data_IF_336320696882
#
_entry.id   IF_336320696882
#
_cell.length_a   1.000
_cell.length_b   1.000
_cell.length_c   1.000
_cell.angle_alpha   90.00
_cell.angle_beta   90.00
_cell.angle_gamma   90.00
#
_symmetry.space_group_name_H-M   'P 1'
#
loop_
_entity.id
_entity.type
_entity.pdbx_description
1 polymer ?
#
# COMPACT_ATOMS: atom_id res chain seq x y z
N UNK A 1 11.45 -16.62 25.46
CA UNK A 1 10.34 -15.32 25.61
C UNK A 1 10.41 -15.05 24.44
N UNK A 2 8.96 -15.57 23.72
CA UNK A 2 8.41 -14.90 22.31
C UNK A 2 7.85 -13.91 23.00
N UNK A 3 8.45 -12.24 23.46
CA UNK A 3 7.28 -11.44 23.86
C UNK A 3 6.54 -11.12 22.88
N UNK A 4 5.06 -10.63 23.07
CA UNK A 4 4.04 -10.47 22.60
C UNK A 4 4.39 -9.27 21.85
N UNK A 5 4.21 -9.36 20.69
CA UNK A 5 4.92 -7.82 19.54
C UNK A 5 3.43 -6.89 19.64
N UNK A 6 3.47 -5.69 19.36
CA UNK A 6 2.58 -4.75 19.66
C UNK A 6 1.35 -4.76 19.11
N UNK A 7 1.47 -5.50 17.87
CA UNK A 7 0.24 -5.79 17.24
C UNK A 7 -0.50 -7.34 16.84
N UNK A 8 0.22 -8.44 17.45
CA UNK A 8 0.35 -9.30 17.15
C UNK A 8 -1.19 -10.18 17.57
N UNK A 9 -2.87 -9.46 17.66
CA UNK A 9 -4.06 -9.34 17.69
C UNK A 9 -4.60 -8.91 16.33
N UNK A 10 -3.67 -7.83 15.62
CA UNK A 10 -4.49 -7.50 14.67
C UNK A 10 -4.28 -7.95 13.21
N UNK A 11 -5.05 -8.31 12.54
CA UNK A 11 -5.14 -8.50 11.14
C UNK A 11 -5.45 -7.43 10.02
N UNK A 12 -4.93 -7.54 9.05
CA UNK A 12 -4.32 -6.55 7.44
C UNK A 12 -4.76 -7.01 6.45
N UNK A 13 -5.75 -6.58 5.75
CA UNK A 13 -5.87 -6.88 4.64
C UNK A 13 -5.17 -6.00 3.57
N UNK A 14 -3.87 -6.25 2.71
CA UNK A 14 -3.41 -5.37 2.34
C UNK A 14 -3.37 -5.70 0.41
N UNK A 15 -4.63 -4.65 0.35
CA UNK A 15 -4.86 -4.30 -1.30
C UNK A 15 -3.82 -3.54 -1.98
N UNK A 16 -2.65 -4.02 -1.24
CA UNK A 16 -1.44 -2.31 -2.36
C UNK A 16 -0.53 -3.06 -2.84
N UNK A 17 -0.28 -1.69 -3.84
CA UNK A 17 0.59 -2.49 -4.89
C UNK A 17 1.96 -1.04 -5.30
N UNK A 18 3.36 -1.67 -5.30
CA UNK A 18 3.79 -0.95 -5.77
C UNK A 18 5.22 0.00 -4.78
N UNK A 19 4.42 0.95 -3.76
CA UNK A 19 5.54 1.85 -2.86
C UNK A 19 4.77 2.31 -1.46
N UNK A 20 3.74 3.13 -1.59
CA UNK A 20 3.35 4.12 -0.81
C UNK A 20 2.66 2.82 0.17
N UNK A 21 1.54 2.13 -0.30
CA UNK A 21 0.31 1.47 0.56
C UNK A 21 1.41 -0.03 0.77
N UNK A 22 2.11 -0.82 0.25
CA UNK A 22 3.09 -1.70 0.80
C UNK A 22 3.92 -1.24 1.78
N UNK A 23 4.33 0.05 1.85
CA UNK A 23 5.12 0.36 3.05
C UNK A 23 4.34 0.90 4.02
N UNK A 24 2.91 1.18 4.21
CA UNK A 24 2.44 1.34 4.93
C UNK A 24 2.00 -0.17 5.80
N UNK A 25 1.70 -1.40 4.98
CA UNK A 25 1.14 -2.13 5.62
C UNK A 25 2.00 -3.05 6.01
N UNK A 26 3.76 -2.52 5.41
CA UNK A 26 4.56 -3.63 6.13
C UNK A 26 5.33 -2.72 7.61
N UNK A 27 4.72 -1.70 7.73
CA UNK A 27 5.41 -1.28 9.37
C UNK A 27 4.12 -2.31 10.53
N UNK A 28 2.72 -2.29 10.01
CA UNK A 28 2.02 -3.67 10.50
C UNK A 28 2.67 -4.80 10.94
N UNK A 29 3.31 -5.76 9.42
CA UNK A 29 3.95 -6.55 9.49
C UNK A 29 5.04 -6.90 10.17
N UNK A 30 6.34 -5.40 10.29
CA UNK A 30 7.42 -5.60 11.19
C UNK A 30 6.53 -5.43 12.94
N UNK A 31 5.71 -5.19 13.45
CA UNK A 31 5.01 -4.86 14.14
C UNK A 31 4.52 -5.82 15.06
N UNK A 32 4.07 -6.92 14.29
CA UNK A 32 3.87 -8.11 14.76
C UNK A 32 2.02 -8.50 13.93
N UNK A 33 1.47 -7.75 13.39
CA UNK A 33 -0.13 -8.18 12.98
C UNK A 33 0.51 -9.33 11.55
N UNK A 34 -0.95 -9.87 11.67
CA UNK A 34 -0.96 -11.16 10.62
C UNK A 34 -1.48 -9.62 9.34
N UNK A 35 -0.57 -10.04 8.30
CA UNK A 35 -0.77 -9.07 7.02
C UNK A 35 -0.92 -10.53 6.27
N UNK A 36 -1.94 -10.34 5.21
CA UNK A 36 -2.31 -10.80 4.03
C UNK A 36 -2.15 -9.66 2.96
N UNK A 37 -1.35 -9.93 2.05
CA UNK A 37 -1.69 -9.18 0.60
C UNK A 37 -2.16 -10.10 -0.58
N UNK A 38 -3.39 -9.32 -0.77
CA UNK A 38 -4.03 -9.64 -1.94
C UNK A 38 -3.54 -9.42 -3.07
N UNK A 39 -2.29 -10.05 -3.84
CA UNK A 39 -2.42 -9.91 -5.34
C UNK A 39 -3.15 -10.23 -6.49
N UNK A 40 -3.25 -9.75 -7.47
CA UNK A 40 -3.60 -10.05 -8.57
C UNK A 40 -3.08 -11.18 -9.73
N UNK A 41 -4.09 -11.67 -10.49
CA UNK A 41 -3.38 -12.96 -11.56
C UNK A 41 -2.40 -11.66 -11.81
N UNK A 42 -1.04 -12.56 -11.91
CA UNK A 42 0.42 -12.18 -11.94
C UNK A 42 1.26 -11.22 -11.15
N UNK A 43 0.82 -11.02 -10.17
CA UNK A 43 1.47 -10.37 -8.67
C UNK A 43 1.57 -8.78 -8.73
N UNK A 44 2.08 -8.39 -7.45
CA UNK A 44 2.22 -7.09 -7.76
C UNK A 44 3.37 -7.06 -8.91
N UNK A 45 3.25 -5.48 -8.93
CA UNK A 45 4.27 -4.79 -10.25
C UNK A 45 5.39 -4.95 -9.53
N UNK A 46 5.62 -4.54 -8.17
CA UNK A 46 6.91 -4.61 -7.39
C UNK A 46 7.70 -5.47 -7.27
N UNK A 47 7.65 -6.91 -8.11
CA UNK A 47 8.05 -8.24 -8.27
C UNK A 47 9.06 -7.88 -9.43
N UNK A 48 8.73 -7.22 -9.91
CA UNK A 48 9.57 -6.67 -11.22
C UNK A 48 10.53 -5.74 -11.24
N UNK A 49 10.56 -5.19 -9.94
CA UNK A 49 11.09 -3.90 -10.32
C UNK A 49 12.42 -4.36 -9.26
N UNK A 50 13.90 -3.69 -10.17
CA UNK A 50 15.16 -3.84 -9.72
C UNK A 50 15.46 -2.98 -7.95
N UNK A 51 16.58 -3.48 -7.09
CA UNK A 51 17.72 -4.24 -8.04
C UNK A 51 17.01 -5.57 -7.64
N UNK A 52 17.62 -6.97 -8.55
CA UNK A 52 17.72 -7.90 -8.80
C UNK A 52 19.74 -8.57 -8.29
N UNK A 53 19.65 -9.43 -7.42
CA UNK A 53 20.69 -10.05 -7.68
C UNK A 53 21.28 -10.70 -8.86
N UNK A 54 22.82 -10.16 -9.24
CA UNK A 54 23.30 -10.51 -10.57
C UNK A 54 22.29 -9.91 -11.88
N UNK A 55 21.72 -8.53 -11.92
CA UNK A 55 21.20 -8.26 -12.06
C UNK A 55 20.13 -8.96 -12.99
N UNK A 56 19.74 -10.18 -12.68
CA UNK A 56 18.91 -10.90 -13.60
C UNK A 56 17.41 -11.05 -12.72
N UNK A 57 16.27 -10.45 -13.85
CA UNK A 57 15.33 -10.38 -13.22
C UNK A 57 14.37 -11.44 -12.97
N UNK A 58 13.92 -11.78 -11.35
CA UNK A 58 13.36 -12.51 -11.34
C UNK A 58 11.65 -12.20 -10.07
N UNK A 59 10.44 -12.50 -10.38
CA UNK A 59 9.54 -12.00 -9.30
C UNK A 59 9.79 -12.24 -8.24
N UNK A 60 10.39 -12.82 -7.79
CA UNK A 60 11.21 -13.70 -6.24
C UNK A 60 12.31 -12.96 -5.67
N UNK A 61 13.19 -12.36 -6.65
CA UNK A 61 14.32 -11.98 -6.52
C UNK A 61 14.60 -10.21 -5.84
N UNK A 62 13.30 -9.66 -6.68
CA UNK A 62 13.45 -8.20 -6.40
C UNK A 62 13.09 -7.58 -5.41
N UNK A 63 14.24 -6.96 -5.11
CA UNK A 63 14.63 -6.64 -3.47
C UNK A 63 13.73 -5.16 -3.28
N UNK A 64 13.16 -4.59 -4.24
CA UNK A 64 12.27 -3.52 -3.77
C UNK A 64 10.94 -4.96 -3.57
N UNK A 65 10.58 -5.47 -4.11
CA UNK A 65 8.96 -6.11 -3.50
C UNK A 65 9.86 -6.69 -2.36
N UNK A 66 10.56 -7.87 -2.23
CA UNK A 66 11.03 -8.14 -0.83
C UNK A 66 11.04 -6.83 0.46
N UNK A 67 12.06 -5.65 0.21
CA UNK A 67 12.14 -4.29 1.02
C UNK A 67 10.56 -4.25 1.82
N UNK A 68 9.90 -4.71 0.53
CA UNK A 68 8.23 -3.84 1.18
C UNK A 68 7.34 -5.03 1.35
N UNK A 69 7.46 -5.32 1.19
CA UNK A 69 6.70 -6.98 1.78
C UNK A 69 7.10 -8.37 3.06
N UNK A 70 8.15 -8.15 3.54
CA UNK A 70 8.43 -9.31 4.13
C UNK A 70 7.72 -8.86 5.26
N UNK A 71 7.41 -10.90 5.90
CA UNK A 71 6.75 -10.83 7.35
C UNK A 71 5.41 -11.03 6.59
N UNK A 72 4.76 -10.54 5.11
CA UNK A 72 3.78 -10.92 4.83
C UNK A 72 2.82 -12.20 4.16
N UNK A 73 2.09 -12.43 4.00
CA UNK A 73 1.46 -13.32 3.08
C UNK A 73 0.50 -12.93 2.41
N UNK A 74 0.94 -13.75 1.34
CA UNK A 74 0.37 -13.86 0.04
C UNK A 74 -0.60 -14.64 -0.72
N UNK A 75 -1.37 -14.29 -1.26
CA UNK A 75 -2.91 -15.03 -1.90
C UNK A 75 -2.88 -14.13 -2.76
N UNK A 76 -3.23 -14.99 -4.25
CA UNK A 76 -3.77 -14.52 -5.41
C UNK A 76 -4.80 -14.28 -5.71
N UNK A 77 -6.09 -13.53 -5.69
CA UNK A 77 -7.25 -12.94 -6.00
C UNK A 77 -7.32 -12.12 -7.13
N UNK A 78 -8.27 -12.61 -7.87
CA UNK A 78 -8.88 -12.00 -8.87
C UNK A 78 -10.04 -11.04 -8.96
N UNK A 79 -10.16 -9.81 -8.44
CA UNK A 79 -11.29 -8.99 -7.95
C UNK A 79 -12.38 -9.01 -8.58
N UNK A 80 -11.95 -9.00 -10.05
CA UNK A 80 -12.99 -8.55 -11.17
C UNK A 80 -13.92 -9.75 -11.27
N UNK A 81 -13.81 -11.24 -10.65
CA UNK A 81 -14.70 -12.09 -10.37
C UNK A 81 -14.97 -11.96 -9.54
N UNK A 82 -16.92 -12.67 -9.26
CA UNK A 82 -17.50 -12.70 -8.27
C UNK A 82 -17.01 -13.56 -6.96
N UNK A 83 -15.98 -15.03 -7.82
CA UNK A 83 -15.40 -15.92 -6.69
C UNK A 83 -14.44 -14.71 -5.57
N UNK A 84 -13.71 -14.33 -6.75
CA UNK A 84 -12.54 -13.34 -6.64
C UNK A 84 -13.07 -12.16 -5.01
N UNK A 85 -14.18 -11.50 -5.43
CA UNK A 85 -14.65 -10.53 -4.40
C UNK A 85 -15.21 -11.47 -3.30
N UNK A 86 -16.07 -12.54 -3.38
CA UNK A 86 -16.62 -13.73 -2.25
C UNK A 86 -15.04 -13.91 -1.21
N UNK A 87 -14.38 -14.16 -2.02
CA UNK A 87 -13.21 -14.66 -0.92
C UNK A 87 -12.38 -13.53 0.12
N UNK A 88 -12.44 -12.54 -0.94
CA UNK A 88 -11.77 -11.13 -0.07
C UNK A 88 -12.75 -10.88 0.65
N UNK A 89 -14.22 -10.72 1.19
CA UNK A 89 -15.10 -10.30 1.87
C UNK A 89 -14.92 -11.47 2.76
N UNK A 90 -14.92 -12.66 2.72
CA UNK A 90 -14.18 -13.78 3.52
C UNK A 90 -13.09 -13.19 4.24
N UNK A 91 -12.40 -12.88 4.14
CA UNK A 91 -10.93 -12.13 4.35
C UNK A 91 -10.98 -11.25 5.28
N UNK A 92 -11.89 -10.56 5.05
CA UNK A 92 -12.36 -8.96 5.52
C UNK A 92 -13.09 -8.89 6.43
N UNK A 93 -14.09 -10.12 6.44
CA UNK A 93 -14.78 -10.32 8.02
C UNK A 93 -14.11 -10.37 9.22
N UNK A 94 -13.37 -10.95 9.08
CA UNK A 94 -12.46 -11.13 10.37
C UNK A 94 -10.86 -10.41 10.21
N UNK A 95 -11.01 -9.30 9.81
CA UNK A 95 -9.54 -8.12 9.92
C UNK A 95 -10.32 -7.24 10.53
N UNK A 96 -9.28 -6.38 10.70
CA UNK A 96 -9.47 -5.40 11.71
C UNK A 96 -9.24 -3.93 10.66
N UNK A 97 -8.38 -4.28 9.49
CA UNK A 97 -7.73 -3.02 8.82
C UNK A 97 -7.82 -3.75 7.41
N UNK A 98 -8.26 -2.55 6.06
CA UNK A 98 -7.87 -2.96 4.91
C UNK A 98 -6.90 -1.61 4.61
N UNK A 99 -5.88 -2.23 3.52
CA UNK A 99 -4.90 -0.83 3.57
C UNK A 99 -5.31 -1.18 1.81
N UNK A 100 -5.55 -0.17 0.96
CA UNK A 100 -5.82 0.14 -0.43
C UNK A 100 -4.81 1.33 -1.21
N UNK A 101 -4.56 1.04 -2.52
CA UNK A 101 -3.97 2.68 -3.28
C UNK A 101 -4.08 2.75 -4.69
N UNK A 102 -4.88 2.08 -4.71
CA UNK A 102 -5.68 2.34 -6.63
C UNK A 102 -6.39 3.73 -6.65
N UNK A 103 -6.85 4.06 -7.82
CA UNK A 103 -6.96 5.02 -8.49
C UNK A 103 -8.49 5.37 -7.69
N UNK A 104 -8.79 7.01 -7.04
CA UNK A 104 -10.12 6.37 -6.08
C UNK A 104 -10.95 6.38 -7.73
N UNK A 105 -12.18 5.98 -6.70
CA UNK A 105 -13.69 4.96 -7.21
C UNK A 105 -12.83 3.49 -7.91
N UNK A 106 -11.87 3.27 -7.52
CA UNK A 106 -11.49 1.96 -8.30
C UNK A 106 -12.27 0.80 -6.94
N UNK A 107 -12.33 0.57 -6.05
CA UNK A 107 -12.69 -0.48 -5.32
C UNK A 107 -14.15 -0.01 -5.55
N UNK A 108 -14.92 1.54 -6.01
CA UNK A 108 -16.63 1.07 -6.16
C UNK A 108 -16.80 0.16 -7.32
N UNK A 109 -16.07 0.57 -8.60
CA UNK A 109 -16.48 0.15 -9.86
C UNK A 109 -16.05 -1.75 -9.34
N UNK A 110 -14.86 -2.58 -8.41
CA UNK A 110 -14.92 -3.28 -8.61
C UNK A 110 -15.98 -3.77 -7.34
N UNK A 111 -16.96 -3.38 -6.79
CA UNK A 111 -17.83 -3.77 -6.18
C UNK A 111 -17.37 -3.98 -4.42
N UNK A 112 -16.44 -3.12 -3.87
CA UNK A 112 -15.40 -3.89 -3.02
C UNK A 112 -15.27 -2.06 -2.46
N UNK A 113 -16.10 -1.52 -2.21
CA UNK A 113 -16.35 0.20 -1.66
C UNK A 113 -15.89 -0.61 -0.26
N UNK A 114 -15.81 0.38 0.50
CA UNK A 114 -16.13 1.12 2.01
C UNK A 114 -17.13 0.75 2.48
N UNK A 115 -18.35 1.28 1.89
CA UNK A 115 -20.11 0.38 2.43
C UNK A 115 -20.17 -0.92 2.60
N UNK A 116 -19.42 -1.65 1.60
CA UNK A 116 -19.84 -3.09 1.28
C UNK A 116 -18.51 -3.71 2.11
N UNK A 117 -17.58 -3.70 2.68
CA UNK A 117 -16.89 -4.08 3.08
C UNK A 117 -17.08 -3.59 4.83
N UNK A 118 -17.93 -2.64 5.10
CA UNK A 118 -18.57 -2.07 6.26
C UNK A 118 -19.74 -2.84 6.57
N UNK A 119 -20.56 -3.47 5.47
CA UNK A 119 -21.20 -4.48 5.29
C UNK A 119 -21.46 -5.64 5.94
N UNK A 120 -20.26 -6.49 5.66
CA UNK A 120 -19.46 -7.54 6.09
C UNK A 120 -19.23 -7.33 7.25
N UNK A 121 -18.05 -6.23 8.08
CA UNK A 121 -17.77 -6.00 8.95
C UNK A 121 -17.57 -4.67 9.46
N UNK A 122 -18.86 -4.36 10.22
CA UNK A 122 -18.86 -3.37 11.14
C UNK A 122 -17.89 -2.57 11.59
N UNK A 123 -17.04 -3.07 12.22
CA UNK A 123 -15.26 -2.65 12.99
C UNK A 123 -13.88 -1.97 11.96
N UNK A 124 -14.25 -2.69 10.47
CA UNK A 124 -13.51 -2.31 9.78
C UNK A 124 -12.94 -0.77 9.87
N UNK A 125 -11.47 -0.73 9.53
CA UNK A 125 -10.44 0.12 9.30
C UNK A 125 -10.41 0.28 7.80
N UNK A 126 -10.80 1.34 7.38
CA UNK A 126 -10.06 1.56 5.91
C UNK A 126 -8.84 2.52 5.43
N UNK A 127 -8.11 2.00 4.88
CA UNK A 127 -6.81 3.24 4.84
C UNK A 127 -6.74 3.40 3.06
N UNK A 128 -7.47 4.17 2.64
CA UNK A 128 -6.77 4.67 1.32
C UNK A 128 -5.92 5.50 1.38
N UNK A 129 -4.58 5.63 0.35
CA UNK A 129 -3.41 6.10 0.19
C UNK A 129 -3.57 6.28 -1.63
N UNK A 130 -3.27 7.64 -1.81
CA UNK A 130 -3.91 7.81 -3.75
C UNK A 130 -2.95 8.98 -3.21
N UNK A 131 -2.24 9.13 -5.14
CA UNK A 131 -1.68 10.43 -5.18
C UNK A 131 -2.11 12.04 -4.81
N UNK A 132 -3.53 12.04 -4.51
CA UNK A 132 -4.01 13.51 -4.30
C UNK A 132 -4.83 13.43 -3.44
N UNK A 133 -5.25 12.46 -2.56
CA UNK A 133 -6.57 12.13 -1.50
C UNK A 133 -7.63 11.65 -2.97
N UNK A 134 -8.69 11.25 -1.50
CA UNK A 134 -10.19 10.57 -2.63
C UNK A 134 -10.53 11.87 -3.10
N UNK A 135 -10.49 12.90 -2.61
CA UNK A 135 -11.64 14.09 -3.31
C UNK A 135 -10.86 15.61 -3.49
N UNK A 136 -11.22 15.96 -3.69
CA UNK A 136 -10.75 17.44 -4.20
C UNK A 136 -10.17 17.49 -5.89
N UNK A 137 -9.56 18.89 -6.17
CA UNK A 137 -9.55 18.95 -7.66
C UNK A 137 -8.52 18.56 -7.95
N UNK A 138 -7.60 17.59 -7.24
CA UNK A 138 -6.22 17.03 -7.94
C UNK A 138 -7.03 14.84 -8.01
N UNK A 139 -7.32 14.94 -7.72
CA UNK A 139 -7.99 13.68 -7.06
C UNK A 139 -7.87 12.40 -8.33
N UNK A 140 -8.14 12.94 -9.16
CA UNK A 140 -8.47 12.09 -10.56
C UNK A 140 -6.43 12.07 -11.38
N UNK A 141 -5.31 13.05 -10.53
CA UNK A 141 -4.40 13.27 -11.48
C UNK A 141 -3.40 12.07 -11.31
N UNK A 142 -2.96 11.36 -12.33
CA UNK A 142 -1.13 11.13 -12.22
C UNK A 142 -0.59 11.36 -11.82
N UNK A 143 0.67 10.81 -10.90
CA UNK A 143 1.52 11.52 -10.71
C UNK A 143 2.58 10.49 -10.05
N UNK A 144 4.15 10.31 -10.30
CA UNK A 144 4.64 9.37 -9.81
C UNK A 144 5.61 10.41 -8.72
N UNK A 145 6.83 9.67 -7.90
CA UNK A 145 7.13 10.03 -6.49
C UNK A 145 7.65 11.25 -7.05
N UNK A 146 8.75 11.44 -8.20
CA UNK A 146 9.02 12.98 -8.58
C UNK A 146 7.59 14.03 -8.37
N UNK A 147 6.72 13.77 -9.05
CA UNK A 147 5.67 14.69 -9.35
C UNK A 147 5.16 15.17 -7.87
N UNK A 148 4.88 14.28 -6.72
CA UNK A 148 4.57 14.19 -5.80
C UNK A 148 5.61 15.47 -4.70
N UNK A 149 6.86 15.10 -5.15
CA UNK A 149 7.62 15.66 -4.33
C UNK A 149 8.46 17.19 -5.01
N UNK A 150 8.24 17.18 -6.04
CA UNK A 150 8.25 18.78 -6.64
C UNK A 150 6.91 19.49 -6.47
N UNK A 151 5.58 18.96 -6.38
CA UNK A 151 3.84 19.47 -5.67
C UNK A 151 3.90 19.48 -4.63
N UNK A 152 4.89 18.80 -4.04
CA UNK A 152 5.05 18.89 -2.22
C UNK A 152 6.21 20.71 -1.75
N UNK A 153 6.39 20.76 -2.36
CA UNK A 153 7.51 21.94 -2.74
C UNK A 153 9.38 21.69 -2.09
N UNK A 154 9.07 20.25 -1.81
CA UNK A 154 10.37 19.76 -1.24
C UNK A 154 11.67 19.96 -1.95
N UNK A 155 11.12 20.04 -4.12
CA UNK A 155 12.67 20.30 -4.59
C UNK A 155 12.90 21.62 -4.28
N UNK A 156 12.20 22.63 -4.08
CA UNK A 156 12.00 24.12 -3.61
C UNK A 156 13.77 24.20 -3.03
N UNK A 157 13.90 23.60 -1.73
CA UNK A 157 15.02 23.23 -0.49
C UNK A 157 16.24 22.82 -1.10
N UNK A 158 16.05 21.90 -2.46
CA UNK A 158 17.26 20.81 -2.92
C UNK A 158 17.96 21.14 -4.45
N UNK A 159 19.35 21.19 -4.27
CA UNK A 159 19.87 21.45 -5.37
C UNK A 159 20.82 22.44 -5.25
N UNK A 160 21.58 23.06 -6.15
CA UNK A 160 22.33 24.28 -5.89
C UNK A 160 21.16 25.25 -6.55
N UNK A 161 20.77 26.54 -6.07
CA UNK A 161 20.55 27.95 -6.28
C UNK A 161 20.52 28.18 -8.07
N UNK A 162 21.42 28.10 -8.47
CA UNK A 162 22.22 28.63 -9.68
C UNK A 162 21.56 27.02 -10.97
N UNK A 163 20.89 26.33 -10.42
CA UNK A 163 20.95 24.88 -11.08
C UNK A 163 19.42 24.43 -11.07
N UNK A 164 18.65 23.30 -12.35
CA UNK A 164 17.37 23.13 -11.63
C UNK A 164 17.18 22.14 -10.52
N UNK A 165 16.01 22.42 -9.44
CA UNK A 165 15.71 21.70 -8.33
C UNK A 165 15.84 20.31 -8.64
N UNK A 166 16.60 19.61 -7.65
CA UNK A 166 17.14 18.22 -7.35
C UNK A 166 15.85 17.42 -6.74
N UNK A 167 15.92 16.14 -6.67
CA UNK A 167 14.52 15.39 -6.31
C UNK A 167 15.31 14.41 -5.42
N UNK A 168 15.68 14.33 -3.86
CA UNK A 168 16.15 13.17 -3.47
C UNK A 168 15.99 11.89 -3.73
N UNK A 169 16.61 10.85 -3.90
CA UNK A 169 17.32 9.60 -4.13
C UNK A 169 15.89 9.17 -3.80
N UNK A 170 15.73 7.71 -4.37
CA UNK A 170 14.62 6.98 -3.57
C UNK A 170 13.25 7.17 -3.97
N UNK A 171 12.06 6.63 -3.08
CA UNK A 171 10.67 7.31 -3.50
C UNK A 171 10.58 7.74 -2.03
N UNK A 172 11.11 8.52 -1.75
CA UNK A 172 10.86 9.15 -0.27
C UNK A 172 9.34 9.64 0.15
N UNK A 173 8.66 10.29 -0.87
CA UNK A 173 7.36 10.69 -0.76
C UNK A 173 6.53 9.96 -0.85
N UNK A 174 6.79 8.62 -1.25
CA UNK A 174 5.79 7.72 -1.46
C UNK A 174 5.73 7.00 0.20
N UNK A 175 7.12 6.78 0.54
CA UNK A 175 7.51 6.27 1.92
C UNK A 175 7.20 6.69 3.18
N UNK A 176 7.11 8.22 3.29
CA UNK A 176 6.65 9.35 3.34
C UNK A 176 4.34 9.38 3.57
N UNK A 177 4.65 8.59 2.81
CA UNK A 177 2.46 8.70 2.75
C UNK A 177 2.20 7.37 2.92
N UNK A 178 3.20 6.22 3.08
CA UNK A 178 2.61 4.68 3.73
C UNK A 178 3.00 5.23 5.40
N UNK A 179 4.33 5.92 5.58
CA UNK A 179 4.22 6.22 6.99
C UNK A 179 3.02 6.94 7.17
N UNK A 180 2.59 7.85 7.14
CA UNK A 180 1.47 8.43 7.86
C UNK A 180 0.22 7.67 7.83
N UNK A 181 -0.07 7.58 6.78
CA UNK A 181 -1.11 6.45 6.30
C UNK A 181 -0.90 5.14 7.54
N UNK A 182 0.12 4.61 7.62
CA UNK A 182 0.12 3.59 9.03
C UNK A 182 0.44 3.89 10.20
N UNK A 183 0.36 5.56 10.83
CA UNK A 183 -0.02 6.23 11.49
C UNK A 183 -1.47 6.64 11.77
N UNK A 184 -1.92 7.35 10.78
CA UNK A 184 -3.58 7.67 10.87
C UNK A 184 -4.12 5.80 11.13
N UNK A 185 -4.19 4.44 10.59
CA UNK A 185 -4.53 3.36 10.94
C UNK A 185 -4.41 2.89 12.27
N UNK A 186 -2.99 3.34 12.66
CA UNK A 186 -2.96 2.41 14.05
C UNK A 186 -3.60 3.60 15.20
N UNK A 187 -4.11 5.00 14.98
CA UNK A 187 -4.75 5.67 15.77
C UNK A 187 -6.47 5.40 15.64
N UNK A 188 -6.59 5.02 14.78
CA UNK A 188 -7.93 4.43 14.52
C UNK A 188 -8.47 2.84 14.91
N UNK A 189 -7.59 2.43 15.55
CA UNK A 189 -7.56 0.98 15.94
C UNK A 189 -7.78 1.06 18.18
#
# INVERSE_FOLDING_TARGET
MTGLMPLDDVRVIDLTHTSAGPFCTRIFADYGADVIKVERPGGDPARQLPPFPDDEPHPERSGTFLFLNTNKRSVVLDLKTDEGRETLLRLVAGADVVVENFKPGTMDRLGIGYDVLRGVNPKIVLTSISNFGQDGPYRDYEAIDLTLFGMGGAMYAQGDVDHEPLKTAGRITSYHGGYVGALATAVAL
#
